data_IF_889154723312
#
_entry.id   IF_889154723312
#
_cell.length_a   1.000
_cell.length_b   1.000
_cell.length_c   1.000
_cell.angle_alpha   90.00
_cell.angle_beta   90.00
_cell.angle_gamma   90.00
#
_symmetry.space_group_name_H-M   'P 1'
#
loop_
_entity.id
_entity.type
_entity.pdbx_description
1 polymer ?
#
# COMPACT_ATOMS: atom_id res chain seq x y z
N UNK A 1 2.71 13.06 10.43
CA UNK A 1 1.73 12.54 9.69
C UNK A 1 0.77 13.41 8.83
N UNK A 2 -0.14 13.62 7.82
CA UNK A 2 -0.88 14.52 6.82
C UNK A 2 -1.70 14.44 7.58
N UNK A 3 -2.12 14.37 8.22
CA UNK A 3 -3.99 14.22 8.79
C UNK A 3 -4.25 15.01 8.98
N UNK A 4 -3.92 16.39 9.15
CA UNK A 4 -4.26 17.87 9.58
C UNK A 4 -4.42 17.98 7.82
N UNK A 5 -3.54 18.12 7.19
CA UNK A 5 -3.28 18.49 5.81
C UNK A 5 -4.76 17.72 4.94
N UNK A 6 -4.76 16.49 5.40
CA UNK A 6 -6.12 15.68 4.57
C UNK A 6 -7.11 16.16 4.86
N UNK A 7 -7.66 16.56 6.18
CA UNK A 7 -8.69 17.10 6.88
C UNK A 7 -9.39 18.32 5.81
N UNK A 8 -7.74 19.40 6.03
CA UNK A 8 -7.90 20.40 5.55
C UNK A 8 -8.25 20.63 3.81
N UNK A 9 -7.70 19.76 3.04
CA UNK A 9 -7.80 19.23 1.72
C UNK A 9 -8.40 18.13 1.42
N UNK A 10 -9.50 17.56 1.95
CA UNK A 10 -10.18 16.26 1.55
C UNK A 10 -10.33 15.82 -0.07
N UNK A 11 -9.81 14.80 -0.71
CA UNK A 11 -9.84 14.13 -2.06
C UNK A 11 -11.38 14.14 -2.09
N UNK A 12 -12.01 13.43 -1.19
CA UNK A 12 -13.84 13.49 -1.02
C UNK A 12 -13.92 13.20 0.28
N UNK A 13 -15.51 12.90 0.38
CA UNK A 13 -16.24 12.57 1.75
C UNK A 13 -16.99 11.38 1.05
N UNK A 14 -17.04 10.55 1.86
CA UNK A 14 -18.32 9.41 1.77
C UNK A 14 -18.52 9.13 3.00
N UNK A 15 -19.73 9.02 3.22
CA UNK A 15 -20.95 8.53 4.33
C UNK A 15 -21.58 7.48 4.07
N UNK A 16 -21.70 6.58 5.25
CA UNK A 16 -22.37 5.25 5.50
C UNK A 16 -23.34 5.91 6.17
N UNK A 17 -24.68 6.67 5.44
CA UNK A 17 -25.87 6.98 5.74
C UNK A 17 -26.61 7.76 4.85
N UNK A 18 -28.25 7.79 5.09
CA UNK A 18 -28.54 9.09 4.17
C UNK A 18 -29.68 9.99 4.57
N UNK A 19 -29.40 9.76 5.89
CA UNK A 19 -30.37 10.65 7.03
C UNK A 19 -29.88 11.77 7.05
N UNK A 20 -30.52 12.75 7.67
CA UNK A 20 -30.21 14.67 7.91
C UNK A 20 -29.11 14.55 8.36
N UNK A 21 -28.96 14.04 9.49
CA UNK A 21 -28.02 13.96 10.39
C UNK A 21 -26.45 13.71 9.65
N UNK A 22 -26.65 13.24 8.88
CA UNK A 22 -24.89 12.40 7.19
C UNK A 22 -25.45 14.03 6.62
N UNK A 23 -25.55 14.84 6.23
CA UNK A 23 -26.01 15.63 5.49
C UNK A 23 -25.38 16.66 6.15
N UNK A 24 -25.74 17.19 7.79
CA UNK A 24 -25.44 18.16 8.35
C UNK A 24 -23.98 17.94 8.72
N UNK A 25 -23.22 16.42 9.19
CA UNK A 25 -22.26 16.06 9.18
C UNK A 25 -21.01 16.44 8.65
N UNK A 26 -21.71 16.22 6.91
CA UNK A 26 -20.85 16.25 5.76
C UNK A 26 -20.94 18.17 5.88
N UNK A 27 -21.62 18.86 6.13
CA UNK A 27 -21.72 20.29 5.82
C UNK A 27 -20.36 20.72 7.06
N UNK A 28 -20.54 20.19 8.13
CA UNK A 28 -19.48 20.54 8.96
C UNK A 28 -17.87 20.14 8.69
N UNK A 29 -18.20 19.24 8.03
CA UNK A 29 -16.38 18.63 7.38
C UNK A 29 -16.21 19.63 6.21
N UNK A 30 -17.50 20.07 5.32
CA UNK A 30 -16.48 21.03 4.10
C UNK A 30 -16.44 22.56 4.56
N UNK A 31 -17.61 23.03 5.52
CA UNK A 31 -17.21 24.37 6.07
C UNK A 31 -15.53 24.36 6.74
N UNK A 32 -15.26 23.06 7.23
CA UNK A 32 -13.75 23.19 8.58
C UNK A 32 -12.44 22.82 6.69
N UNK A 33 -12.83 22.73 5.92
CA UNK A 33 -12.29 22.57 5.05
C UNK A 33 -11.77 23.83 4.34
N UNK A 34 -9.92 24.07 3.77
CA UNK A 34 -9.76 25.15 2.64
C UNK A 34 -10.34 24.50 1.34
N UNK A 35 -10.62 23.85 0.41
CA UNK A 35 -10.91 23.03 -0.22
C UNK A 35 -12.37 23.30 -0.75
N UNK A 36 -12.45 24.41 -1.57
CA UNK A 36 -14.37 24.47 -2.29
C UNK A 36 -14.88 23.09 -3.15
N UNK A 37 -14.56 22.59 -3.64
CA UNK A 37 -15.49 21.41 -4.56
C UNK A 37 -15.15 20.35 -4.09
N UNK A 38 -15.66 19.67 -3.14
CA UNK A 38 -15.08 17.95 -2.35
C UNK A 38 -16.33 17.69 -2.86
N UNK A 39 -16.35 16.42 -3.83
CA UNK A 39 -17.14 15.16 -3.99
C UNK A 39 -17.51 14.55 -3.08
N UNK A 40 -18.84 14.23 -2.89
CA UNK A 40 -19.65 14.05 -1.37
C UNK A 40 -20.24 12.61 -2.30
N UNK A 41 -20.26 11.79 -1.39
CA UNK A 41 -20.78 10.35 -1.80
C UNK A 41 -21.73 9.98 -0.50
N UNK A 42 -23.11 9.91 -0.36
CA UNK A 42 -23.73 9.31 0.46
C UNK A 42 -24.52 8.04 -0.26
N UNK A 43 -23.83 6.65 1.11
CA UNK A 43 -24.04 5.42 0.57
C UNK A 43 -24.66 4.85 1.93
N UNK A 44 -24.76 3.93 1.83
CA UNK A 44 -24.96 2.42 2.87
C UNK A 44 -23.62 1.85 4.11
N UNK A 45 -24.10 1.85 5.21
CA UNK A 45 -22.84 1.47 5.75
C UNK A 45 -21.72 1.11 5.43
N UNK A 46 -22.58 -0.08 4.78
CA UNK A 46 -21.37 -1.46 4.53
C UNK A 46 -20.66 -0.77 3.28
N UNK A 47 -21.92 -0.08 2.29
CA UNK A 47 -20.94 0.29 1.32
C UNK A 47 -19.52 1.38 1.49
N UNK A 48 -19.99 1.83 2.19
CA UNK A 48 -18.87 3.10 2.82
C UNK A 48 -17.57 2.48 2.98
N UNK A 49 -17.73 1.24 4.33
CA UNK A 49 -16.73 0.31 4.67
C UNK A 49 -15.93 -0.52 2.91
N UNK A 50 -17.01 -1.17 2.31
CA UNK A 50 -16.55 -1.67 1.13
C UNK A 50 -15.81 -0.69 0.50
N UNK A 51 -16.09 0.32 0.07
CA UNK A 51 -15.00 1.33 -0.53
C UNK A 51 -13.88 1.93 0.01
N UNK A 52 -13.53 2.24 1.21
CA UNK A 52 -12.45 1.81 1.48
C UNK A 52 -11.55 0.47 1.71
N UNK A 53 -11.92 -0.39 1.91
CA UNK A 53 -11.51 -1.78 1.71
C UNK A 53 -10.65 -2.32 0.60
N UNK A 54 -11.41 -1.96 -0.61
CA UNK A 54 -11.01 -2.51 -1.93
C UNK A 54 -10.34 -0.77 -2.61
N UNK A 55 -10.71 -0.06 -2.22
CA UNK A 55 -9.41 1.30 -2.37
C UNK A 55 -8.18 1.19 -1.92
N UNK A 56 -8.05 0.59 -0.60
CA UNK A 56 -6.91 0.14 0.21
C UNK A 56 -5.98 -0.75 -0.79
N UNK A 57 -6.45 -1.91 -1.01
CA UNK A 57 -6.41 -3.04 -2.10
C UNK A 57 -6.28 -2.64 -3.14
N UNK A 58 -6.70 -1.90 -3.81
CA UNK A 58 -6.30 -1.34 -5.34
C UNK A 58 -4.90 -0.95 -4.81
N UNK A 59 -5.04 -0.31 -4.09
CA UNK A 59 -3.34 0.63 -3.60
C UNK A 59 -2.28 -0.35 -3.80
N UNK A 60 -2.36 -1.78 -2.62
CA UNK A 60 -1.73 -2.44 -2.43
C UNK A 60 -1.77 -3.49 -3.76
N UNK A 61 -2.71 -3.98 -4.23
CA UNK A 61 -2.31 -4.11 -5.90
C UNK A 61 -1.14 -3.48 -6.77
N UNK A 62 -1.53 -2.03 -6.87
CA UNK A 62 -0.73 -1.26 -7.30
C UNK A 62 0.61 -1.67 -7.16
N UNK A 63 1.27 -1.74 -5.88
CA UNK A 63 2.49 -1.59 -5.31
C UNK A 63 3.28 -3.47 -5.54
N UNK A 64 1.94 -3.85 -5.27
CA UNK A 64 2.55 -5.18 -5.63
C UNK A 64 2.99 -5.38 -7.48
N UNK A 65 2.24 -5.11 -8.18
CA UNK A 65 2.58 -4.97 -9.54
C UNK A 65 3.78 -4.45 -10.09
N UNK A 66 3.93 -3.12 -9.72
CA UNK A 66 4.99 -2.05 -9.57
C UNK A 66 6.80 -3.40 -8.80
N UNK A 67 6.35 -3.94 -8.15
CA UNK A 67 6.99 -4.70 -7.43
C UNK A 67 7.80 -6.02 -8.29
N UNK A 68 6.49 -6.44 -8.65
CA UNK A 68 7.20 -7.52 -9.75
C UNK A 68 7.34 -7.04 -11.01
N UNK A 69 6.95 -5.95 -12.12
CA UNK A 69 7.86 -5.95 -12.48
C UNK A 69 9.40 -5.19 -12.33
N UNK A 70 9.89 -4.72 -11.07
CA UNK A 70 10.71 -4.16 -10.51
C UNK A 70 12.07 -5.83 -10.63
N UNK A 71 11.11 -6.76 -10.16
CA UNK A 71 11.59 -8.06 -9.71
C UNK A 71 12.00 -8.63 -11.23
N UNK A 72 10.93 -8.47 -11.93
CA UNK A 72 11.37 -9.20 -13.42
C UNK A 72 12.41 -8.68 -14.05
N UNK A 73 12.40 -7.37 -13.91
CA UNK A 73 13.89 -6.09 -14.61
C UNK A 73 14.78 -6.39 -14.13
N UNK A 74 15.15 -6.74 -12.48
CA UNK A 74 16.22 -7.04 -11.99
C UNK A 74 16.44 -8.94 -12.17
N UNK A 75 15.76 -9.58 -12.28
CA UNK A 75 16.43 -10.75 -12.57
C UNK A 75 16.97 -11.21 -14.08
N UNK A 76 16.71 -10.05 -14.91
CA UNK A 76 16.86 -10.40 -16.29
C UNK A 76 17.70 -9.06 -16.86
N UNK A 77 18.41 -8.63 -15.78
CA UNK A 77 19.30 -7.35 -16.12
C UNK A 77 18.99 -6.16 -16.71
N UNK A 78 17.50 -6.15 -16.74
CA UNK A 78 17.00 -4.62 -17.22
C UNK A 78 16.89 -3.36 -16.64
N UNK A 79 16.41 -2.28 -16.79
CA UNK A 79 16.70 -0.79 -15.78
C UNK A 79 15.19 -0.58 -15.62
N UNK A 80 14.81 -1.22 -14.35
CA UNK A 80 13.19 -1.04 -14.00
C UNK A 80 12.80 0.30 -14.34
N UNK A 81 13.19 1.32 -13.87
CA UNK A 81 12.87 2.81 -13.76
C UNK A 81 12.23 3.18 -14.87
N UNK A 82 13.49 2.41 -16.27
CA UNK A 82 12.74 2.58 -17.52
C UNK A 82 11.68 2.12 -18.25
N UNK A 83 11.67 1.01 -17.52
CA UNK A 83 10.38 0.41 -18.17
C UNK A 83 9.12 1.00 -16.86
N UNK A 84 9.16 1.25 -15.77
CA UNK A 84 8.13 1.83 -14.94
C UNK A 84 7.90 3.03 -15.69
N UNK A 85 8.32 4.03 -15.88
CA UNK A 85 8.28 5.12 -16.48
C UNK A 85 7.51 5.06 -17.73
N UNK A 86 8.11 4.51 -18.74
CA UNK A 86 7.47 4.06 -20.09
C UNK A 86 5.71 3.85 -19.96
N UNK A 87 5.84 2.53 -18.61
CA UNK A 87 4.49 1.61 -18.69
C UNK A 87 3.71 2.64 -18.35
N UNK A 88 4.04 3.77 -17.60
CA UNK A 88 2.79 4.89 -16.35
C UNK A 88 2.98 6.51 -17.71
N UNK A 89 3.42 6.28 -18.98
CA UNK A 89 3.29 6.87 -19.91
C UNK A 89 1.80 6.83 -20.32
N UNK A 90 1.32 5.49 -20.50
CA UNK A 90 -0.24 5.35 -20.83
C UNK A 90 -0.87 5.72 -19.53
N UNK A 91 -1.80 6.66 -20.10
CA UNK A 91 -2.65 7.94 -19.11
C UNK A 91 -3.60 6.67 -18.67
N UNK A 92 -4.25 5.33 -18.80
CA UNK A 92 -4.81 4.73 -18.02
C UNK A 92 -4.02 3.95 -17.33
N UNK A 93 -2.56 3.33 -17.01
CA UNK A 93 -1.73 3.47 -16.21
C UNK A 93 -1.71 4.53 -14.88
N UNK A 94 -1.14 5.65 -15.65
CA UNK A 94 -0.68 6.77 -14.92
C UNK A 94 0.49 6.26 -13.96
N UNK A 95 1.16 7.88 -13.55
CA UNK A 95 1.76 7.77 -12.05
C UNK A 95 0.77 7.63 -10.55
N UNK A 96 0.74 6.99 -9.93
CA UNK A 96 0.79 6.73 -8.75
C UNK A 96 0.89 5.16 -7.80
N UNK A 97 1.45 4.85 -6.67
CA UNK A 97 2.05 3.79 -5.94
C UNK A 97 2.75 3.05 -7.01
N UNK A 98 3.40 3.89 -8.03
CA UNK A 98 4.43 3.18 -8.91
C UNK A 98 5.55 2.98 -8.62
N UNK A 99 6.17 3.28 -7.31
CA UNK A 99 7.14 3.22 -7.19
C UNK A 99 7.59 1.88 -6.46
N UNK A 100 8.63 0.96 -6.78
CA UNK A 100 8.95 -0.15 -6.08
C UNK A 100 9.49 -0.42 -4.75
N UNK A 101 8.97 -1.25 -4.26
CA UNK A 101 9.63 -1.16 -2.68
C UNK A 101 10.08 -2.45 -1.85
N UNK A 102 10.27 -2.88 -0.82
CA UNK A 102 10.66 -4.08 -0.30
C UNK A 102 9.19 -5.01 0.15
N UNK A 103 8.16 -4.66 -0.28
CA UNK A 103 7.03 -4.58 -0.08
C UNK A 103 5.90 -3.32 0.07
N UNK A 104 4.23 -3.82 0.31
CA UNK A 104 3.55 -2.52 0.69
C UNK A 104 3.71 -2.78 2.13
N UNK A 105 3.61 -1.56 3.00
CA UNK A 105 3.51 -2.11 4.62
C UNK A 105 3.30 -0.90 4.82
N UNK A 106 3.43 -0.49 6.25
CA UNK A 106 2.58 0.72 6.89
C UNK A 106 1.38 0.16 7.61
N UNK A 107 0.74 0.16 8.67
CA UNK A 107 -0.56 0.05 9.25
C UNK A 107 -1.84 -0.45 8.47
N UNK A 108 -2.16 0.71 7.27
CA UNK A 108 -3.39 0.16 6.49
C UNK A 108 -3.65 -0.46 5.23
N UNK A 109 -2.73 -0.53 4.80
CA UNK A 109 -2.44 -1.43 3.92
C UNK A 109 -2.41 -2.88 3.82
N UNK A 110 -1.77 -3.55 4.79
CA UNK A 110 -1.68 -4.87 5.43
C UNK A 110 -2.78 -5.24 5.90
N UNK A 111 -3.54 -4.43 6.76
CA UNK A 111 -4.80 -4.71 7.47
C UNK A 111 -5.72 -4.99 7.06
N UNK A 112 -5.87 -4.07 5.74
CA UNK A 112 -7.36 -3.29 4.60
C UNK A 112 -7.51 -4.79 4.03
N UNK A 113 -6.35 -5.37 3.41
CA UNK A 113 -6.22 -6.03 2.59
C UNK A 113 -6.92 -7.96 3.12
N UNK A 114 -6.04 -7.96 4.08
CA UNK A 114 -5.99 -9.00 4.84
C UNK A 114 -7.93 -8.83 5.26
N UNK A 115 -8.39 -8.15 6.21
CA UNK A 115 -9.80 -7.87 6.51
C UNK A 115 -10.41 -8.17 5.34
N UNK A 116 -10.26 -7.38 3.80
CA UNK A 116 -11.09 -7.80 2.80
C UNK A 116 -10.97 -8.98 2.58
N UNK A 117 -10.02 -10.00 2.59
CA UNK A 117 -9.40 -11.06 2.27
C UNK A 117 -10.64 -12.11 2.76
N UNK A 118 -10.62 -11.76 4.27
CA UNK A 118 -11.67 -12.43 5.33
C UNK A 118 -13.08 -11.93 4.72
N UNK A 119 -13.61 -11.27 4.34
CA UNK A 119 -14.86 -11.07 3.65
C UNK A 119 -15.41 -11.55 2.73
N UNK A 120 -14.70 -11.81 1.69
CA UNK A 120 -14.78 -13.33 0.91
C UNK A 120 -15.09 -14.38 1.22
N UNK A 121 -15.26 -14.91 2.49
CA UNK A 121 -15.57 -16.55 2.59
C UNK A 121 -15.81 -17.04 1.38
N UNK A 122 -17.63 -16.87 1.39
CA UNK A 122 -18.32 -18.02 0.00
C UNK A 122 -18.09 -17.02 -0.92
N UNK A 123 -17.24 -15.86 -1.32
CA UNK A 123 -17.63 -15.76 -2.66
C UNK A 123 -16.03 -15.85 -3.26
N UNK A 124 -16.12 -16.29 -4.50
CA UNK A 124 -14.76 -16.75 -5.35
C UNK A 124 -13.80 -15.74 -5.78
N UNK A 125 -12.68 -15.73 -5.48
CA UNK A 125 -11.48 -14.26 -5.74
C UNK A 125 -10.19 -15.29 -5.75
N UNK A 126 -9.91 -14.58 -6.51
CA UNK A 126 -7.66 -15.06 -6.75
C UNK A 126 -6.98 -13.64 -6.56
N UNK A 127 -7.75 -12.39 -7.07
CA UNK A 127 -6.64 -11.02 -6.94
C UNK A 127 -6.26 -10.71 -5.94
N UNK A 128 -7.13 -11.22 -5.18
CA UNK A 128 -7.51 -10.01 -3.22
C UNK A 128 -6.25 -11.16 -2.44
N UNK A 129 -6.37 -12.26 -2.64
CA UNK A 129 -5.07 -13.42 -2.16
C UNK A 129 -4.16 -13.23 -2.70
N UNK A 130 -3.91 -13.11 -4.22
CA UNK A 130 -2.85 -12.66 -4.82
C UNK A 130 -1.99 -11.13 -4.26
N UNK A 131 -2.62 -10.42 -4.08
CA UNK A 131 -2.15 -9.12 -3.85
C UNK A 131 -1.42 -9.51 -2.18
N UNK A 132 -1.95 -10.34 -1.36
CA UNK A 132 -1.47 -10.74 -0.35
C UNK A 132 0.54 -11.70 -0.45
N UNK A 133 -0.02 -12.65 -0.89
CA UNK A 133 1.03 -13.13 -1.39
C UNK A 133 2.09 -12.47 -2.27
N UNK A 134 1.89 -11.85 -3.39
CA UNK A 134 2.57 -11.26 -4.01
C UNK A 134 3.29 -10.24 -2.89
N UNK A 135 3.19 -9.60 -1.98
CA UNK A 135 3.88 -9.07 -1.14
C UNK A 135 4.71 -9.65 0.04
N UNK A 136 4.81 -11.35 0.35
CA UNK A 136 5.25 -12.52 0.97
C UNK A 136 6.78 -12.24 -0.16
N UNK A 137 5.96 -12.63 -1.54
CA UNK A 137 6.99 -13.70 -2.40
C UNK A 137 8.33 -12.59 -2.68
N UNK A 138 7.64 -10.94 -2.54
CA UNK A 138 8.47 -9.89 -2.67
C UNK A 138 9.70 -9.76 -1.53
N UNK A 139 9.03 -10.40 -0.37
CA UNK A 139 10.55 -10.01 0.47
C UNK A 139 11.09 -11.29 0.77
N UNK A 140 10.69 -12.34 -0.21
CA UNK A 140 11.48 -13.28 -0.02
C UNK A 140 12.66 -13.43 -1.22
N UNK A 141 11.87 -12.48 -2.22
CA UNK A 141 12.86 -12.34 -3.61
C UNK A 141 13.94 -11.42 -3.30
N UNK A 142 13.73 -10.08 -2.54
CA UNK A 142 14.69 -9.34 -2.05
C UNK A 142 15.59 -10.22 -1.08
N UNK A 143 15.47 -10.92 0.03
CA UNK A 143 16.59 -11.84 0.81
C UNK A 143 16.94 -12.24 -0.22
N UNK A 144 16.72 -13.10 -1.14
CA UNK A 144 17.47 -14.03 -1.88
C UNK A 144 18.49 -13.32 -2.51
N UNK A 145 18.18 -12.07 -3.39
CA UNK A 145 19.06 -11.24 -4.10
C UNK A 145 20.01 -10.66 -2.88
N UNK A 146 19.87 -10.46 -1.62
CA UNK A 146 21.12 -10.16 -0.37
C UNK A 146 21.79 -11.24 -0.54
N UNK A 147 21.32 -12.38 -0.18
CA UNK A 147 22.38 -13.47 0.10
C UNK A 147 22.89 -14.10 -1.35
N UNK A 148 22.40 -13.56 -2.08
CA UNK A 148 23.44 -13.48 -3.43
C UNK A 148 24.88 -13.30 -3.17
N UNK A 149 24.95 -12.05 -2.57
CA UNK A 149 26.37 -11.61 -2.10
C UNK A 149 27.28 -12.23 -1.30
N UNK A 150 26.63 -12.94 -0.23
CA UNK A 150 27.28 -13.75 0.93
C UNK A 150 27.96 -13.33 1.79
N UNK A 151 27.20 -12.11 2.28
CA UNK A 151 27.58 -11.35 2.94
C UNK A 151 27.63 -11.50 4.55
N UNK A 152 28.35 -11.42 4.99
CA UNK A 152 28.64 -11.45 6.73
C UNK A 152 27.83 -10.49 7.49
N UNK A 153 27.90 -9.30 7.32
CA UNK A 153 27.30 -8.52 7.60
C UNK A 153 26.54 -7.74 6.83
N UNK A 154 24.92 -7.35 7.31
CA UNK A 154 23.85 -6.63 6.44
C UNK A 154 23.21 -5.26 7.58
N UNK A 155 23.73 -4.24 6.73
CA UNK A 155 23.26 -2.73 7.61
C UNK A 155 21.86 -2.15 7.01
N UNK A 156 21.13 -2.36 8.10
CA UNK A 156 19.51 -1.43 7.99
C UNK A 156 19.97 -0.05 8.13
N UNK A 157 19.60 0.21 7.13
CA UNK A 157 19.31 1.95 6.95
C UNK A 157 17.99 2.35 6.84
N UNK A 158 17.23 3.20 7.56
CA UNK A 158 15.73 3.55 7.76
C UNK A 158 14.95 2.23 8.09
N UNK A 159 14.50 1.74 9.42
CA UNK A 159 13.75 1.10 9.34
C UNK A 159 12.16 1.41 9.17
N UNK A 160 11.91 2.71 8.81
CA UNK A 160 10.64 3.63 9.06
C UNK A 160 10.62 3.89 7.42
N UNK A 161 8.77 3.15 6.96
CA UNK A 161 8.43 3.37 5.61
C UNK A 161 7.66 4.77 5.41
N UNK A 162 7.51 5.01 5.94
CA UNK A 162 6.97 7.09 5.64
C UNK A 162 7.86 7.74 6.84
N UNK A 163 8.02 8.77 5.91
CA UNK A 163 8.11 10.23 6.93
C UNK A 163 7.51 11.04 7.69
N UNK A 164 8.07 10.97 9.39
CA UNK A 164 7.35 11.27 10.29
C UNK A 164 6.39 10.50 10.73
N UNK A 165 6.78 9.12 10.38
CA UNK A 165 5.85 8.38 11.10
C UNK A 165 6.57 7.15 11.96
N UNK A 166 6.04 6.86 13.17
CA UNK A 166 6.25 6.46 14.73
C UNK A 166 6.06 4.92 14.20
N UNK A 167 5.84 4.08 12.96
CA UNK A 167 5.03 2.94 12.86
C UNK A 167 6.19 2.04 11.95
N UNK A 168 7.12 1.36 12.89
CA UNK A 168 8.06 0.72 12.34
C UNK A 168 6.94 -0.79 12.66
N UNK A 169 6.66 -0.94 13.40
CA UNK A 169 5.94 -2.42 13.58
C UNK A 169 5.22 -2.94 12.56
N UNK A 170 5.12 -2.14 11.20
CA UNK A 170 4.25 -2.91 10.04
C UNK A 170 5.25 -2.41 8.36
N UNK A 171 6.88 -2.39 8.97
CA UNK A 171 7.58 -2.08 8.11
C UNK A 171 7.84 -3.37 7.20
N UNK A 172 7.81 -3.29 5.67
CA UNK A 172 8.27 -4.24 5.25
C UNK A 172 9.79 -5.08 5.34
N UNK A 173 10.51 -3.88 5.79
CA UNK A 173 11.85 -4.39 6.08
C UNK A 173 12.04 -5.22 7.30
N UNK A 174 11.43 -4.88 8.50
CA UNK A 174 10.80 -6.58 9.14
C UNK A 174 10.88 -7.55 8.97
N UNK A 175 10.21 -7.83 7.52
CA UNK A 175 9.80 -9.29 7.34
C UNK A 175 10.40 -9.21 6.29
N UNK A 176 11.72 -9.17 5.90
CA UNK A 176 13.29 -9.16 5.14
C UNK A 176 14.43 -9.38 6.58
N UNK A 177 14.51 -8.92 7.46
CA UNK A 177 15.40 -9.03 8.93
C UNK A 177 14.88 -10.69 9.62
N UNK A 178 13.76 -10.91 9.22
CA UNK A 178 13.15 -12.16 10.29
C UNK A 178 13.43 -12.96 8.78
N UNK A 179 13.84 -13.02 7.69
CA UNK A 179 14.24 -13.59 6.48
C UNK A 179 15.29 -13.83 6.57
N UNK A 180 15.86 -12.95 6.92
CA UNK A 180 17.90 -13.09 6.92
C UNK A 180 18.71 -14.02 8.43
N UNK A 181 17.88 -13.80 9.30
CA UNK A 181 17.97 -14.28 10.65
C UNK A 181 18.62 -15.88 10.35
N UNK A 182 17.78 -16.65 9.85
CA UNK A 182 18.15 -17.82 9.38
C UNK A 182 19.30 -18.38 8.76
N UNK A 183 20.30 -17.11 8.33
CA UNK A 183 21.59 -17.26 8.17
C UNK A 183 22.45 -17.10 8.57
N UNK A 184 23.32 -17.61 8.57
CA UNK A 184 24.81 -16.83 9.52
C UNK A 184 25.62 -15.37 8.69
N UNK A 185 24.22 -14.38 9.10
CA UNK A 185 25.01 -13.02 8.61
C UNK A 185 24.25 -12.11 9.88
N UNK A 186 25.54 -11.12 10.71
CA UNK A 186 24.74 -10.14 11.44
C UNK A 186 24.38 -8.95 10.83
N UNK A 187 23.20 -8.51 12.06
CA UNK A 187 22.32 -7.44 10.84
C UNK A 187 22.76 -6.29 11.89
N UNK A 188 22.62 -5.30 11.48
CA UNK A 188 23.32 -3.45 12.20
C UNK A 188 22.74 -2.61 11.76
#
# INVERSE_FOLDING_TARGET
GTALKDNLFPSRIIVGGHHELCRKFVEILKDSSLKEDIETLFVGSEEAESIKLFANAYLAMRVSFFNELDSYALANNLNSRSIIDGVCLDKRVGKGYNNPSFGYGGYCLPKDTKQLLANFDKVPQNIIEAIILSNSTRKDFITKQILKYKPSVVGIYRLIMKEGSDNFRSSSIKGIISRIIGYDVEII
#
